data_IF_963074064982
#
_entry.id   IF_963074064982
#
_cell.length_a   1.000
_cell.length_b   1.000
_cell.length_c   1.000
_cell.angle_alpha   90.00
_cell.angle_beta   90.00
_cell.angle_gamma   90.00
#
_symmetry.space_group_name_H-M   'P 1'
#
loop_
_entity.id
_entity.type
_entity.pdbx_description
1 polymer ?
#
# COMPACT_ATOMS: atom_id res chain seq x y z
N UNK A 1 -5.84 22.82 -3.24
CA UNK A 1 -4.55 22.31 -3.82
C UNK A 1 -3.64 23.06 -3.25
N UNK A 2 -3.92 24.51 -3.18
CA UNK A 2 -3.02 25.51 -2.63
C UNK A 2 -2.78 24.85 -1.39
N UNK A 3 -3.16 24.68 -0.55
CA UNK A 3 -3.10 24.51 1.30
C UNK A 3 -2.33 23.15 1.36
N UNK A 4 -2.61 22.07 0.77
CA UNK A 4 -1.74 20.73 0.76
C UNK A 4 -0.32 20.73 0.05
N UNK A 5 -0.34 21.53 -0.77
CA UNK A 5 1.01 21.95 -1.20
C UNK A 5 1.78 22.59 -0.15
N UNK A 6 1.38 23.86 0.38
CA UNK A 6 1.75 24.76 1.63
C UNK A 6 2.54 24.20 2.56
N UNK A 7 1.30 22.90 3.16
CA UNK A 7 1.98 21.82 4.10
C UNK A 7 3.21 21.18 3.78
N UNK A 8 3.04 20.59 2.60
CA UNK A 8 4.38 19.69 1.77
C UNK A 8 5.91 20.54 2.04
N UNK A 9 5.61 21.94 1.73
CA UNK A 9 6.53 22.74 1.46
C UNK A 9 6.88 22.95 2.72
N UNK A 10 6.18 23.17 3.49
CA UNK A 10 6.70 23.80 5.42
C UNK A 10 6.85 22.87 5.88
N UNK A 11 6.60 21.25 6.05
CA UNK A 11 7.31 20.19 6.41
C UNK A 11 8.75 20.14 6.23
N UNK A 12 8.88 20.27 4.77
CA UNK A 12 10.67 19.75 4.70
C UNK A 12 11.53 20.47 5.37
N UNK A 13 10.94 21.99 5.73
CA UNK A 13 12.18 22.77 6.51
C UNK A 13 12.62 22.28 8.36
N UNK A 14 11.58 21.21 8.83
CA UNK A 14 11.55 20.41 9.65
C UNK A 14 12.04 19.46 10.00
N UNK A 15 12.54 18.46 9.00
CA UNK A 15 12.98 17.53 8.23
C UNK A 15 14.78 17.08 9.08
N UNK A 16 15.23 16.30 9.77
CA UNK A 16 16.54 16.60 9.72
C UNK A 16 17.08 15.66 8.57
N UNK A 17 18.31 16.18 7.88
CA UNK A 17 18.85 16.20 6.67
C UNK A 17 19.67 14.02 6.62
N UNK A 18 20.00 13.57 7.76
CA UNK A 18 20.53 12.31 8.04
C UNK A 18 19.37 11.52 7.88
N UNK A 19 18.32 11.66 8.93
CA UNK A 19 17.44 10.71 8.95
C UNK A 19 15.83 10.79 7.96
N UNK A 20 15.74 12.01 7.47
CA UNK A 20 14.56 12.72 7.14
C UNK A 20 13.38 12.74 7.46
N UNK A 21 13.39 12.78 9.17
CA UNK A 21 12.64 12.96 9.81
C UNK A 21 12.59 14.25 10.44
N UNK A 22 11.25 14.30 11.24
CA UNK A 22 10.90 15.96 12.16
C UNK A 22 11.88 15.70 13.03
N UNK A 23 12.30 16.55 13.36
CA UNK A 23 13.35 16.54 14.18
C UNK A 23 12.38 16.15 15.70
N UNK A 24 13.28 15.46 16.46
CA UNK A 24 12.80 14.90 17.74
C UNK A 24 13.16 15.31 18.87
N UNK A 25 14.76 15.41 18.60
CA UNK A 25 16.01 16.04 19.73
C UNK A 25 16.70 16.70 18.99
N UNK A 26 16.57 17.75 18.69
CA UNK A 26 17.24 18.03 17.40
C UNK A 26 18.51 18.59 18.12
N UNK A 27 19.61 18.74 17.90
CA UNK A 27 20.95 19.49 17.69
C UNK A 27 21.17 20.16 16.79
N UNK A 28 22.10 21.71 17.47
CA UNK A 28 22.79 22.29 16.26
C UNK A 28 24.33 22.31 15.79
N UNK A 29 24.88 21.79 15.10
CA UNK A 29 26.34 21.44 15.09
C UNK A 29 27.11 22.98 14.86
N UNK A 30 28.36 23.45 15.19
CA UNK A 30 29.05 24.65 14.61
C UNK A 30 28.72 25.13 13.43
N UNK A 31 29.12 24.05 12.64
CA UNK A 31 28.89 24.21 10.88
C UNK A 31 27.03 25.11 10.58
N UNK A 32 26.04 25.48 11.22
CA UNK A 32 25.11 25.87 11.36
C UNK A 32 24.09 25.13 11.40
N UNK A 33 24.11 23.39 11.02
CA UNK A 33 23.45 22.91 10.77
C UNK A 33 22.40 21.95 11.40
N UNK A 34 21.56 21.91 11.97
CA UNK A 34 20.59 21.17 12.79
C UNK A 34 20.06 19.88 12.01
N UNK A 35 20.41 18.69 13.23
CA UNK A 35 20.22 17.08 13.54
C UNK A 35 19.86 16.43 14.33
N UNK A 36 19.05 15.42 14.16
CA UNK A 36 18.89 14.47 14.79
C UNK A 36 19.69 13.97 15.66
N UNK A 37 20.06 14.10 17.20
CA UNK A 37 20.85 13.73 18.44
C UNK A 37 21.79 12.78 17.77
N UNK A 38 20.68 11.46 17.90
CA UNK A 38 21.46 9.89 17.89
C UNK A 38 21.92 9.98 16.42
N UNK A 39 21.46 10.54 15.25
CA UNK A 39 21.99 10.36 14.08
C UNK A 39 23.52 10.82 13.66
N UNK A 40 23.23 12.26 14.26
CA UNK A 40 24.31 12.71 14.18
C UNK A 40 25.98 12.53 15.03
N UNK A 41 25.20 11.94 16.39
CA UNK A 41 26.26 11.14 16.97
C UNK A 41 26.65 10.20 16.67
N UNK A 42 26.11 9.30 16.19
CA UNK A 42 26.93 8.35 15.30
C UNK A 42 27.45 8.37 14.06
N UNK A 43 26.91 9.58 13.31
CA UNK A 43 27.93 9.93 11.88
C UNK A 43 28.99 10.39 12.44
N UNK A 44 29.37 10.87 13.15
CA UNK A 44 30.58 11.41 13.83
C UNK A 44 31.59 10.91 14.25
N UNK A 45 30.88 9.38 15.09
CA UNK A 45 32.04 8.64 15.54
C UNK A 45 32.64 7.68 14.12
N UNK A 46 31.47 7.85 13.30
CA UNK A 46 31.75 6.65 12.19
C UNK A 46 32.85 7.41 10.99
N UNK A 47 32.86 9.17 11.21
CA UNK A 47 32.99 9.59 9.62
C UNK A 47 33.74 11.01 10.46
N UNK A 48 33.94 11.68 11.46
CA UNK A 48 34.37 12.72 11.92
C UNK A 48 34.16 13.74 11.34
N UNK A 49 32.62 13.90 10.56
CA UNK A 49 32.32 15.24 10.02
C UNK A 49 31.54 15.40 9.78
N UNK A 50 30.83 16.43 9.34
CA UNK A 50 29.54 17.19 8.75
C UNK A 50 28.83 16.14 7.51
N UNK A 51 27.63 15.34 7.67
CA UNK A 51 27.06 14.86 6.42
C UNK A 51 26.82 15.63 5.28
N UNK A 52 26.49 16.86 5.38
CA UNK A 52 25.77 18.16 4.55
C UNK A 52 27.67 18.73 4.04
N UNK A 53 28.25 19.16 5.45
CA UNK A 53 29.36 19.94 5.08
C UNK A 53 30.77 19.47 4.37
N UNK A 54 30.81 18.03 5.16
CA UNK A 54 32.00 17.57 5.27
C UNK A 54 33.36 17.99 6.09
N UNK A 55 32.97 19.00 6.98
CA UNK A 55 33.67 19.71 7.43
C UNK A 55 34.04 19.04 8.71
N UNK A 56 35.23 19.27 9.60
CA UNK A 56 35.01 18.28 11.34
C UNK A 56 34.26 18.95 11.86
N UNK A 57 33.72 17.64 12.67
CA UNK A 57 32.65 17.99 13.91
C UNK A 57 33.24 17.39 14.72
N UNK A 58 32.86 17.86 15.99
CA UNK A 58 32.97 16.59 17.34
C UNK A 58 31.83 16.82 18.18
N UNK A 59 31.64 15.51 18.49
CA UNK A 59 29.83 15.51 19.18
C UNK A 59 29.98 16.38 20.34
N UNK A 60 31.28 16.67 21.32
CA UNK A 60 30.64 17.84 22.64
C UNK A 60 30.50 19.07 21.60
N UNK A 61 30.64 19.51 20.93
CA UNK A 61 30.01 20.43 20.17
C UNK A 61 29.05 20.68 19.64
N UNK A 62 28.15 19.84 19.57
CA UNK A 62 26.67 19.38 19.82
C UNK A 62 25.72 20.53 20.92
N UNK A 63 24.99 21.39 20.07
CA UNK A 63 24.47 22.01 21.47
C UNK A 63 22.66 21.71 21.06
N UNK A 64 22.06 21.42 22.33
CA UNK A 64 20.55 21.45 21.98
C UNK A 64 19.99 22.67 21.08
N UNK A 65 19.09 22.17 20.23
CA UNK A 65 18.49 23.22 19.48
C UNK A 65 16.69 23.53 19.82
N UNK A 66 16.68 24.00 20.95
CA UNK A 66 15.22 23.92 21.64
C UNK A 66 14.42 25.35 20.98
N UNK A 67 14.70 25.71 20.08
CA UNK A 67 13.87 26.78 19.20
C UNK A 67 13.40 25.80 18.11
N UNK A 68 13.79 24.94 16.97
CA UNK A 68 13.68 24.09 16.32
C UNK A 68 12.70 22.95 17.34
N UNK A 69 12.86 22.33 18.03
CA UNK A 69 12.42 21.44 19.25
C UNK A 69 10.98 22.13 19.14
N UNK A 70 10.70 23.39 19.65
CA UNK A 70 9.48 23.86 20.08
C UNK A 70 8.60 24.35 19.09
N UNK A 71 9.25 24.75 17.46
CA UNK A 71 8.86 25.07 16.29
C UNK A 71 7.94 23.65 15.35
N UNK A 72 8.84 22.84 16.01
CA UNK A 72 8.68 21.42 15.33
C UNK A 72 7.20 20.83 16.52
N UNK A 73 7.51 21.15 17.67
CA UNK A 73 6.38 20.85 18.25
C UNK A 73 5.68 21.38 18.40
N UNK A 74 5.54 22.31 18.34
CA UNK A 74 3.98 23.50 17.69
C UNK A 74 3.72 23.52 15.85
N UNK A 75 4.49 22.86 15.43
CA UNK A 75 4.11 22.20 14.43
C UNK A 75 3.41 20.93 14.12
N UNK A 76 4.35 19.97 15.14
CA UNK A 76 3.24 18.89 15.30
C UNK A 76 1.74 19.44 16.14
N UNK A 77 1.87 20.14 16.89
CA UNK A 77 0.72 20.79 18.11
C UNK A 77 -0.68 21.30 16.32
N UNK A 78 -0.09 21.84 15.38
CA UNK A 78 -0.83 22.60 14.77
C UNK A 78 -1.76 21.46 13.36
N UNK A 79 -0.69 21.40 12.67
CA UNK A 79 -0.16 20.59 11.53
C UNK A 79 -1.18 19.13 11.43
N UNK A 80 -0.74 18.44 12.63
CA UNK A 80 -0.72 17.06 12.87
C UNK A 80 -2.10 16.56 14.04
N UNK A 81 -3.12 17.06 13.41
CA UNK A 81 -4.19 16.46 14.75
C UNK A 81 -5.45 16.60 13.40
N UNK A 82 -5.65 15.68 12.76
CA UNK A 82 -7.05 15.21 12.50
C UNK A 82 -6.82 13.95 14.10
N UNK A 83 -7.08 14.39 15.26
CA UNK A 83 -7.57 13.12 15.99
C UNK A 83 -9.22 13.51 16.06
N UNK A 84 -9.52 11.92 15.79
CA UNK A 84 -10.70 11.80 15.81
C UNK A 84 -10.94 11.71 17.28
N UNK A 85 -12.66 12.74 17.63
CA UNK A 85 -12.48 12.98 19.28
C UNK A 85 -14.06 11.89 18.83
N UNK A 86 -13.48 10.46 18.76
CA UNK A 86 -14.47 9.46 18.67
C UNK A 86 -14.36 8.75 19.94
N UNK A 87 -15.87 8.57 21.02
CA UNK A 87 -15.42 7.15 21.60
C UNK A 87 -15.74 6.03 20.67
N UNK A 88 -14.68 4.90 20.59
CA UNK A 88 -14.74 3.64 20.38
C UNK A 88 -13.18 2.37 20.97
N UNK A 89 -14.20 1.37 21.22
CA UNK A 89 -13.64 0.36 21.82
C UNK A 89 -13.01 -0.92 21.03
N UNK A 90 -12.46 -1.60 21.24
CA UNK A 90 -12.05 -2.84 20.31
C UNK A 90 -13.05 -3.92 20.83
N UNK A 91 -13.47 -4.29 19.63
CA UNK A 91 -14.42 -5.69 20.21
C UNK A 91 -14.18 -6.78 20.69
N UNK A 92 -12.61 -6.97 20.54
CA UNK A 92 -11.89 -8.49 20.96
C UNK A 92 -10.41 -7.55 21.28
N UNK A 93 -10.00 -8.80 22.54
CA UNK A 93 -8.76 -8.76 22.81
C UNK A 93 -7.96 -9.55 21.02
N UNK A 94 -8.12 -10.62 21.12
CA UNK A 94 -7.55 -11.06 19.39
C UNK A 94 -7.63 -10.07 18.51
N UNK A 95 -6.44 -9.91 17.87
CA UNK A 95 -6.00 -9.44 16.69
C UNK A 95 -7.10 -9.83 15.40
N UNK A 96 -7.60 -9.47 14.15
CA UNK A 96 -7.96 -9.95 13.28
C UNK A 96 -6.78 -10.03 11.98
N UNK A 97 -5.40 -9.45 12.63
CA UNK A 97 -4.62 -9.85 11.34
C UNK A 97 -3.28 -8.87 12.59
N UNK A 98 -1.88 -9.69 12.32
CA UNK A 98 -0.75 -9.22 12.69
C UNK A 98 0.30 -9.78 11.87
N UNK A 99 0.42 -8.63 11.12
CA UNK A 99 2.44 -8.89 10.52
C UNK A 99 3.28 -7.59 10.31
N UNK A 100 4.46 -7.67 10.17
CA UNK A 100 5.08 -6.23 9.72
C UNK A 100 5.24 -5.16 10.35
N UNK A 101 5.46 -5.28 11.64
CA UNK A 101 4.98 -3.77 12.74
C UNK A 101 3.21 -3.55 12.61
N UNK A 102 2.47 -4.63 11.51
CA UNK A 102 0.88 -3.83 11.71
C UNK A 102 -0.05 -5.51 12.50
N UNK A 103 -1.06 -4.57 13.45
CA UNK A 103 -1.88 -4.79 13.58
C UNK A 103 -3.35 -4.25 13.83
N UNK A 104 -4.38 -5.69 13.60
CA UNK A 104 -5.29 -4.94 13.18
C UNK A 104 -6.43 -5.45 14.26
N UNK A 105 -7.44 -4.58 14.50
CA UNK A 105 -8.37 -5.40 15.45
C UNK A 105 -9.91 -4.60 15.09
N UNK A 106 -10.81 -6.24 15.27
CA UNK A 106 -12.49 -5.24 14.89
C UNK A 106 -12.23 -4.22 16.08
N UNK A 107 -13.39 -3.33 15.74
CA UNK A 107 -13.84 -1.71 16.84
C UNK A 107 -15.11 -1.86 16.48
N UNK A 108 -15.91 -0.63 17.61
CA UNK A 108 -17.71 -0.44 17.81
C UNK A 108 -17.18 0.82 18.18
N UNK A 109 -18.36 1.79 17.86
CA UNK A 109 -18.79 2.67 18.49
C UNK A 109 -19.25 3.00 19.73
N UNK A 110 -18.98 3.65 20.63
CA UNK A 110 -19.69 3.67 21.82
C UNK A 110 -20.57 5.00 22.05
N UNK A 111 -21.88 4.52 22.19
CA UNK A 111 -22.85 5.74 22.42
C UNK A 111 -23.66 6.30 21.33
N UNK A 112 -22.81 5.99 19.94
CA UNK A 112 -24.12 5.73 18.69
C UNK A 112 -23.60 4.54 17.81
N UNK A 113 -24.79 4.27 16.93
CA UNK A 113 -24.28 3.59 15.72
C UNK A 113 -23.46 4.23 14.42
N UNK A 114 -22.80 3.57 14.05
CA UNK A 114 -21.70 4.16 12.86
C UNK A 114 -21.15 3.00 12.17
N UNK A 115 -20.72 2.79 11.14
CA UNK A 115 -20.34 1.98 10.22
C UNK A 115 -19.28 1.37 10.60
N UNK A 116 -19.16 -0.14 10.15
CA UNK A 116 -18.18 -1.01 10.79
C UNK A 116 -17.04 -0.72 10.48
N UNK A 117 -16.20 -0.47 11.68
CA UNK A 117 -14.69 -0.14 11.96
C UNK A 117 -13.57 -0.91 12.44
N UNK A 118 -12.17 -0.60 12.26
CA UNK A 118 -11.41 -1.65 12.39
C UNK A 118 -9.92 -0.75 12.90
N UNK A 119 -9.08 -0.85 13.94
CA UNK A 119 -8.38 0.00 14.64
C UNK A 119 -6.93 -0.68 14.31
N UNK A 120 -6.72 -0.52 13.52
CA UNK A 120 -4.75 -0.24 12.69
C UNK A 120 -3.67 0.31 13.52
N UNK A 121 -2.78 -0.59 14.59
CA UNK A 121 -1.64 -0.08 15.28
C UNK A 121 -0.54 -0.70 13.94
N UNK A 122 0.26 0.35 14.11
CA UNK A 122 1.24 0.96 13.11
C UNK A 122 2.26 1.16 13.86
N UNK A 123 3.74 -0.02 13.94
CA UNK A 123 4.86 -0.21 14.64
C UNK A 123 6.24 0.78 13.97
N UNK A 124 7.09 1.33 14.53
CA UNK A 124 8.01 2.09 14.44
C UNK A 124 8.48 3.26 13.69
N UNK A 125 9.04 3.86 13.29
CA UNK A 125 9.91 5.31 13.40
C UNK A 125 9.52 5.66 12.31
N UNK A 126 8.04 4.55 11.08
CA UNK A 126 7.90 5.51 10.26
C UNK A 126 6.32 5.36 10.43
N UNK A 127 6.04 4.93 11.40
CA UNK A 127 3.93 5.06 11.46
C UNK A 127 3.29 6.20 10.86
N UNK A 128 3.92 7.57 11.56
CA UNK A 128 3.37 8.74 11.28
C UNK A 128 3.87 8.91 9.46
N UNK A 129 4.52 8.74 9.04
CA UNK A 129 4.48 8.73 7.29
C UNK A 129 3.52 8.09 6.87
N UNK A 130 3.27 6.71 7.42
CA UNK A 130 2.50 5.61 6.73
C UNK A 130 1.08 6.26 7.10
N UNK A 131 0.99 6.51 8.53
CA UNK A 131 -0.25 6.99 8.58
C UNK A 131 -1.19 8.27 7.71
N UNK A 132 -0.17 9.05 7.47
CA UNK A 132 -0.16 10.70 7.01
C UNK A 132 -0.13 9.64 5.09
N UNK A 133 0.34 8.99 5.01
CA UNK A 133 0.12 8.76 3.65
C UNK A 133 -1.42 7.82 3.56
N UNK A 134 -1.91 7.06 4.12
CA UNK A 134 -3.22 6.37 4.41
C UNK A 134 -4.27 7.39 4.17
N UNK A 135 -4.09 8.43 4.54
CA UNK A 135 -5.66 9.79 5.36
C UNK A 135 -5.24 10.28 3.47
N UNK A 136 -4.46 10.50 3.21
CA UNK A 136 -4.52 11.49 1.69
C UNK A 136 -5.26 10.48 0.91
N UNK A 137 -4.90 8.82 0.54
CA UNK A 137 -5.57 8.00 -0.34
C UNK A 137 -6.61 7.85 0.25
N UNK A 138 -7.20 8.36 1.34
CA UNK A 138 -8.79 7.78 1.43
C UNK A 138 -10.01 9.05 1.02
N UNK A 139 -9.56 9.70 -0.30
CA UNK A 139 -10.21 10.20 -1.31
C UNK A 139 -10.89 9.27 -2.28
N UNK A 140 -10.51 8.19 -2.64
CA UNK A 140 -10.91 7.46 -3.47
C UNK A 140 -11.93 5.84 -2.89
N UNK A 141 -12.73 5.82 -4.00
CA UNK A 141 -14.19 4.79 -3.15
C UNK A 141 -13.94 3.37 -2.87
N UNK A 142 -12.50 3.00 -3.93
CA UNK A 142 -12.28 2.16 -3.94
C UNK A 142 -11.27 1.50 -3.51
N UNK A 143 -10.87 2.58 -2.29
CA UNK A 143 -9.00 2.18 -1.24
C UNK A 143 -10.38 2.06 -0.25
N UNK A 144 -9.79 1.54 0.77
CA UNK A 144 -9.81 1.40 2.34
C UNK A 144 -9.86 2.56 3.23
N UNK A 145 -10.90 3.39 3.23
CA UNK A 145 -11.10 5.08 4.03
C UNK A 145 -10.25 5.03 5.32
N UNK A 146 -9.33 5.27 5.66
CA UNK A 146 -8.92 6.03 6.90
C UNK A 146 -9.75 7.01 7.42
N UNK A 147 -10.42 7.01 7.98
CA UNK A 147 -11.07 8.33 9.20
C UNK A 147 -9.88 9.32 9.95
N UNK A 148 -8.52 8.57 10.80
CA UNK A 148 -7.62 9.51 10.98
C UNK A 148 -6.95 8.72 11.92
N UNK A 149 -6.12 9.24 12.73
CA UNK A 149 -5.56 8.51 13.99
C UNK A 149 -7.00 9.11 15.37
N UNK A 150 -6.30 8.04 15.91
CA UNK A 150 -7.54 7.84 17.23
C UNK A 150 -6.06 8.13 18.62
N UNK A 151 -5.01 7.73 18.45
CA UNK A 151 -4.38 7.77 19.44
C UNK A 151 -2.92 8.14 19.45
N UNK A 152 -2.00 8.75 19.66
CA UNK A 152 -0.47 9.50 19.69
C UNK A 152 -0.17 9.08 21.20
N UNK A 153 -0.96 8.82 21.92
CA UNK A 153 -0.45 8.37 23.65
C UNK A 153 0.52 6.82 23.67
N UNK A 154 0.25 6.20 22.69
CA UNK A 154 1.13 4.72 22.29
C UNK A 154 2.21 4.89 22.41
N UNK A 155 3.24 5.44 23.45
CA UNK A 155 4.26 5.60 23.49
C UNK A 155 4.90 6.29 23.02
N UNK A 156 5.45 7.32 22.84
CA UNK A 156 6.53 7.73 22.64
C UNK A 156 8.03 7.27 22.59
N UNK A 157 8.30 6.03 23.71
CA UNK A 157 9.52 4.98 23.74
C UNK A 157 8.78 3.92 22.69
N UNK A 158 7.72 4.03 21.91
CA UNK A 158 7.68 2.65 20.83
C UNK A 158 6.97 3.12 19.69
N UNK A 159 7.03 3.96 19.40
CA UNK A 159 7.03 5.22 18.30
C UNK A 159 5.69 4.08 17.18
N UNK A 160 4.53 4.09 17.81
CA UNK A 160 3.49 3.21 17.52
C UNK A 160 2.14 4.42 16.87
N UNK A 161 1.57 4.06 16.17
CA UNK A 161 0.43 4.98 15.68
C UNK A 161 -0.87 3.93 15.34
N UNK A 162 -2.10 5.00 15.90
CA UNK A 162 -2.93 3.81 16.00
C UNK A 162 -4.09 4.38 14.59
N UNK A 163 -4.36 3.92 14.36
CA UNK A 163 -5.50 4.32 13.02
C UNK A 163 -6.67 3.44 13.01
N UNK A 164 -7.67 4.55 12.61
CA UNK A 164 -9.30 4.34 12.60
C UNK A 164 -9.72 4.20 11.44
N UNK A 165 -9.85 2.90 10.76
CA UNK A 165 -10.30 2.38 8.94
C UNK A 165 -11.72 2.06 9.20
N UNK A 166 -12.31 1.87 7.92
CA UNK A 166 -13.24 1.49 7.65
C UNK A 166 -13.17 -0.29 7.64
N UNK A 167 -13.93 -1.11 8.16
CA UNK A 167 -14.20 -2.87 8.50
C UNK A 167 -14.26 -3.16 7.21
N UNK A 168 -13.88 -4.24 6.67
CA UNK A 168 -14.34 -5.04 5.49
C UNK A 168 -15.09 -6.62 6.03
N UNK A 169 -16.20 -6.44 6.57
CA UNK A 169 -17.00 -8.10 7.28
C UNK A 169 -16.66 -8.77 6.16
N UNK A 170 -16.68 -9.11 5.06
CA UNK A 170 -16.36 -10.27 4.20
C UNK A 170 -15.00 -11.04 4.19
N UNK A 171 -13.96 -10.45 4.76
CA UNK A 171 -12.38 -10.50 4.98
C UNK A 171 -11.94 -10.18 3.97
N UNK A 172 -10.97 -10.93 3.57
CA UNK A 172 -9.88 -10.21 2.28
C UNK A 172 -10.37 -11.36 0.51
N UNK A 173 -10.36 -10.94 -0.48
CA UNK A 173 -10.65 -11.80 -1.62
C UNK A 173 -10.29 -13.08 -1.51
N UNK A 174 -8.75 -13.18 -1.53
CA UNK A 174 -8.53 -14.76 -1.67
C UNK A 174 -8.99 -15.49 -0.44
N UNK A 175 -9.29 -15.17 0.61
CA UNK A 175 -10.25 -15.92 1.91
C UNK A 175 -11.99 -16.10 1.12
N UNK A 176 -12.26 -15.19 0.93
CA UNK A 176 -13.85 -15.10 0.67
C UNK A 176 -13.97 -16.08 -1.31
N UNK A 177 -13.03 -16.03 -1.71
CA UNK A 177 -12.91 -17.31 -2.99
C UNK A 177 -12.33 -18.63 -2.22
N UNK A 178 -11.91 -18.74 -1.31
CA UNK A 178 -11.50 -20.15 -1.34
C UNK A 178 -12.73 -20.79 -0.60
N UNK A 179 -13.42 -20.01 0.25
CA UNK A 179 -14.58 -20.16 1.13
C UNK A 179 -16.00 -20.71 0.20
N UNK A 180 -15.98 -19.98 -1.36
CA UNK A 180 -17.27 -20.26 -2.19
C UNK A 180 -17.38 -21.76 -2.63
N UNK A 181 -18.68 -22.64 -2.84
CA UNK A 181 -18.32 -23.79 -3.48
C UNK A 181 -17.50 -24.01 -4.69
N UNK A 182 -17.89 -22.81 -5.50
CA UNK A 182 -17.28 -22.54 -6.76
C UNK A 182 -16.66 -21.46 -7.19
N UNK A 183 -15.99 -21.12 -8.33
CA UNK A 183 -15.34 -20.17 -8.83
C UNK A 183 -16.57 -18.83 -8.89
N UNK A 184 -16.41 -17.50 -8.54
CA UNK A 184 -18.02 -16.52 -8.54
C UNK A 184 -18.48 -16.57 -10.16
N UNK A 185 -18.76 -16.44 -10.19
CA UNK A 185 -19.36 -15.37 -11.53
C UNK A 185 -18.75 -14.70 -12.34
N UNK A 186 -18.59 -14.92 -13.58
CA UNK A 186 -17.61 -14.38 -14.61
C UNK A 186 -18.05 -12.19 -14.18
N UNK A 187 -19.65 -12.07 -14.52
CA UNK A 187 -19.54 -11.17 -14.09
C UNK A 187 -19.54 -10.35 -12.82
N UNK A 188 -19.64 -10.84 -11.64
CA UNK A 188 -19.35 -10.19 -10.45
C UNK A 188 -17.60 -9.97 -10.59
N UNK A 189 -16.59 -11.11 -11.27
CA UNK A 189 -15.04 -11.00 -11.08
C UNK A 189 -15.26 -10.12 -12.05
N UNK A 190 -15.56 -9.41 -12.65
CA UNK A 190 -15.39 -8.65 -13.86
C UNK A 190 -15.32 -7.04 -12.90
N UNK A 191 -16.82 -7.11 -12.52
CA UNK A 191 -17.30 -5.75 -11.63
C UNK A 191 -16.04 -5.03 -10.48
N UNK A 192 -15.60 -6.56 -9.53
CA UNK A 192 -14.82 -6.46 -8.34
C UNK A 192 -13.13 -5.86 -9.29
N UNK A 193 -12.99 -6.63 -10.68
CA UNK A 193 -11.69 -5.80 -11.32
C UNK A 193 -12.19 -4.45 -11.96
N UNK A 194 -12.96 -4.47 -12.25
CA UNK A 194 -13.06 -2.51 -12.75
C UNK A 194 -12.93 -1.89 -11.34
N UNK A 195 -13.66 -2.48 -10.43
CA UNK A 195 -13.39 -1.47 -9.00
C UNK A 195 -11.66 -1.35 -8.82
N UNK A 196 -11.17 -2.69 -8.28
CA UNK A 196 -9.37 -2.66 -8.49
C UNK A 196 -8.95 -2.10 -9.68
N UNK A 197 -9.35 -2.01 -10.64
CA UNK A 197 -8.26 -1.09 -11.92
C UNK A 197 -8.83 0.44 -11.55
N UNK A 198 -9.89 1.19 -11.24
CA UNK A 198 -9.87 2.14 -10.90
C UNK A 198 -9.51 2.97 -9.38
N UNK A 199 -9.33 2.16 -8.73
CA UNK A 199 -8.26 2.73 -7.41
C UNK A 199 -6.90 2.49 -7.90
N UNK A 200 -6.36 1.32 -8.95
CA UNK A 200 -4.57 1.46 -10.00
C UNK A 200 -4.89 3.03 -10.01
N UNK A 201 -5.74 3.07 -11.10
CA UNK A 201 -5.67 4.47 -11.68
C UNK A 201 -5.43 5.30 -11.23
N UNK A 202 -6.11 6.02 -9.45
CA UNK A 202 -5.56 6.85 -9.00
C UNK A 202 -4.16 6.62 -8.42
N UNK A 203 -3.55 5.69 -8.14
CA UNK A 203 -2.39 5.72 -7.37
C UNK A 203 -1.54 5.72 -8.50
N UNK A 204 -1.87 5.52 -9.83
CA UNK A 204 -1.09 5.94 -10.78
C UNK A 204 -0.75 6.85 -11.38
N UNK A 205 -1.95 7.60 -10.92
CA UNK A 205 -1.66 9.31 -11.47
C UNK A 205 -1.15 10.13 -9.79
N UNK A 206 -1.01 9.19 -8.68
CA UNK A 206 -0.66 10.00 -7.63
C UNK A 206 1.20 10.02 -7.74
N UNK A 207 1.65 8.65 -8.78
CA UNK A 207 2.69 7.82 -8.71
C UNK A 207 3.45 6.83 -7.95
N UNK A 208 2.12 6.12 -7.28
CA UNK A 208 2.38 5.18 -6.22
C UNK A 208 2.10 3.92 -7.22
N UNK A 209 2.77 3.64 -6.70
CA UNK A 209 3.16 2.43 -7.20
C UNK A 209 2.97 1.21 -5.67
N UNK A 210 1.85 0.14 -6.02
CA UNK A 210 1.63 -0.66 -5.07
C UNK A 210 2.73 -1.93 -4.90
N UNK A 211 3.29 -2.02 -5.65
CA UNK A 211 4.51 -3.31 -5.44
C UNK A 211 3.94 -5.18 -4.77
N UNK A 212 2.34 -5.17 -4.69
CA UNK A 212 2.25 -6.38 -3.59
C UNK A 212 0.99 -6.45 -4.04
N UNK A 213 0.47 -6.32 -5.35
CA UNK A 213 -1.09 -6.33 -5.77
C UNK A 213 -1.30 -7.66 -5.85
N UNK A 214 -2.31 -8.61 -5.16
CA UNK A 214 -2.66 -9.16 -5.16
C UNK A 214 -4.40 -9.46 -4.08
N UNK A 215 -4.70 -10.81 -4.28
CA UNK A 215 -6.57 -10.84 -3.81
C UNK A 215 -6.37 -10.34 -2.01
N UNK A 216 -4.77 -10.90 -1.89
CA UNK A 216 -5.04 -10.82 0.05
C UNK A 216 -4.65 -9.53 0.47
N UNK A 217 -4.66 -9.13 -0.73
CA UNK A 217 -4.67 -7.13 -0.43
C UNK A 217 -5.91 -6.12 -0.45
N UNK A 218 -7.11 -7.20 -1.54
CA UNK A 218 -8.44 -6.19 -2.02
C UNK A 218 -9.47 -7.32 -0.50
N UNK A 219 -9.76 -5.72 -0.28
CA UNK A 219 -10.35 -6.05 1.12
C UNK A 219 -12.63 -5.87 0.38
N UNK A 220 -13.43 -7.20 0.91
CA UNK A 220 -14.49 -6.99 1.05
C UNK A 220 -15.63 -6.95 1.56
N UNK A 221 -16.26 -5.52 1.08
CA UNK A 221 -16.82 -4.70 2.50
C UNK A 221 -18.70 -5.22 1.94
N UNK A 222 -18.83 -5.81 0.82
CA UNK A 222 -20.66 -6.50 0.36
C UNK A 222 -19.97 -7.32 -1.03
N UNK A 223 -20.67 -8.81 -0.56
CA UNK A 223 -20.40 -9.84 -1.61
C UNK A 223 -22.11 -10.22 -1.56
N UNK A 224 -22.52 -10.46 -2.55
CA UNK A 224 -23.21 -11.01 -3.45
C UNK A 224 -23.30 -11.66 -4.42
N UNK A 225 -23.54 -13.16 -4.32
CA UNK A 225 -23.54 -13.83 -5.48
C UNK A 225 -24.13 -13.55 -6.73
N UNK A 226 -25.10 -13.24 -6.75
CA UNK A 226 -26.41 -13.40 -8.03
C UNK A 226 -26.17 -11.99 -8.06
N UNK A 227 -26.06 -10.68 -7.76
CA UNK A 227 -26.13 -9.28 -8.65
C UNK A 227 -24.81 -8.68 -8.26
N UNK A 228 -24.01 -8.64 -9.77
CA UNK A 228 -22.38 -7.77 -9.43
C UNK A 228 -22.67 -6.56 -9.25
N UNK A 229 -23.89 -6.01 -9.59
CA UNK A 229 -23.65 -4.02 -8.96
C UNK A 229 -23.63 -3.88 -7.70
N UNK A 230 -24.05 -5.10 -6.51
CA UNK A 230 -23.98 -5.43 -5.10
C UNK A 230 -22.73 -5.74 -4.40
N UNK A 231 -21.96 -5.75 -5.23
CA UNK A 231 -20.43 -5.89 -4.57
C UNK A 231 -19.54 -5.14 -4.80
N UNK A 232 -18.61 -5.14 -3.39
CA UNK A 232 -17.66 -4.10 -3.08
C UNK A 232 -16.03 -4.00 -2.48
N UNK A 233 -15.25 -3.93 -3.53
CA UNK A 233 -14.40 -4.33 -3.41
C UNK A 233 -12.66 -2.76 -2.85
N UNK A 234 -12.30 -3.01 -2.09
CA UNK A 234 -11.64 -1.99 -1.50
C UNK A 234 -10.16 -2.33 -1.54
N UNK A 235 -8.97 -2.12 -2.49
CA UNK A 235 -7.62 -1.89 -2.07
C UNK A 235 -7.35 -1.69 -0.63
N UNK A 236 -5.97 -2.28 0.03
CA UNK A 236 -5.27 -1.79 1.10
C UNK A 236 -3.54 -2.23 0.69
N UNK A 237 -3.36 -2.06 2.03
CA UNK A 237 -1.48 -2.17 1.78
C UNK A 237 -0.85 -1.86 0.81
N UNK A 238 -0.73 -0.52 -0.11
CA UNK A 238 -0.37 0.07 -0.72
C UNK A 238 1.00 0.56 -0.61
N UNK A 239 2.01 0.90 -1.31
CA UNK A 239 2.56 1.41 -1.20
C UNK A 239 3.76 1.63 -0.28
N UNK A 240 3.68 0.24 0.73
CA UNK A 240 4.40 -0.84 1.07
C UNK A 240 5.48 -1.71 1.00
N UNK A 241 4.93 -1.64 -0.52
CA UNK A 241 6.50 -2.52 -0.84
C UNK A 241 7.63 -2.35 -1.43
N UNK A 242 8.12 -0.67 -1.02
CA UNK A 242 9.47 -0.16 -0.66
C UNK A 242 9.26 1.07 0.29
N UNK A 243 8.52 0.66 0.78
CA UNK A 243 7.43 2.61 1.42
C UNK A 243 8.10 2.73 2.81
N UNK A 244 9.25 2.38 2.98
CA UNK A 244 10.26 3.05 3.87
C UNK A 244 11.21 4.09 3.47
N UNK A 245 10.74 4.31 1.95
CA UNK A 245 12.16 5.07 0.93
C UNK A 245 11.69 5.71 -0.29
N UNK A 246 10.29 5.16 -0.54
CA UNK A 246 9.73 6.02 -1.88
C UNK A 246 9.83 7.77 -1.82
N UNK A 247 9.93 8.76 -0.66
CA UNK A 247 10.78 10.03 -0.69
C UNK A 247 11.89 9.94 -0.63
N UNK A 248 12.58 9.47 -0.85
CA UNK A 248 14.21 9.88 -0.73
C UNK A 248 14.52 9.87 -2.08
N UNK A 249 15.42 11.49 -2.31
CA UNK A 249 16.08 11.60 -3.02
C UNK A 249 16.69 10.58 -3.62
N UNK A 250 17.09 10.48 -5.55
CA UNK A 250 17.88 9.67 -6.08
C UNK A 250 19.52 9.67 -5.40
N UNK A 251 19.86 8.67 -3.94
CA UNK A 251 21.25 8.52 -4.00
C UNK A 251 21.33 7.84 -2.29
N UNK A 252 19.91 7.64 -1.65
CA UNK A 252 20.90 7.23 0.00
C UNK A 252 20.61 5.72 -0.34
N UNK A 253 21.56 5.57 0.17
CA UNK A 253 22.34 4.12 0.39
C UNK A 253 21.70 3.93 1.73
N UNK A 254 20.40 3.44 1.93
CA UNK A 254 20.05 2.71 3.71
C UNK A 254 20.07 0.71 3.00
N UNK A 255 20.52 0.19 3.58
CA UNK A 255 21.32 -1.59 3.16
C UNK A 255 20.27 -2.34 4.04
N UNK A 256 19.43 -1.62 4.62
CA UNK A 256 18.26 -2.45 5.58
C UNK A 256 17.21 -2.90 5.96
N UNK A 257 16.24 -3.33 5.00
CA UNK A 257 15.27 -4.21 5.07
C UNK A 257 15.21 -5.35 3.49
N UNK A 258 15.46 -5.91 3.72
CA UNK A 258 15.01 -6.97 2.93
C UNK A 258 13.79 -6.47 2.57
N UNK A 259 12.32 -6.04 2.19
CA UNK A 259 11.52 -5.97 1.25
C UNK A 259 11.40 -7.39 0.66
N UNK A 260 10.52 -8.42 1.54
CA UNK A 260 10.24 -9.77 0.50
C UNK A 260 9.16 -9.46 -0.39
N UNK A 261 10.36 -9.26 -1.60
CA UNK A 261 9.16 -9.65 -2.61
C UNK A 261 8.59 -10.63 -3.25
N UNK A 262 6.88 -10.11 -3.36
CA UNK A 262 5.90 -11.06 -3.34
C UNK A 262 6.62 -12.18 -4.93
N UNK A 263 7.48 -12.94 -4.87
CA UNK A 263 7.36 -13.58 -6.36
C UNK A 263 7.10 -14.10 -7.32
N UNK A 264 6.02 -14.72 -6.64
CA UNK A 264 5.13 -15.53 -7.64
C UNK A 264 3.93 -14.75 -8.46
N UNK A 265 4.02 -13.25 -7.96
CA UNK A 265 3.17 -12.23 -8.32
C UNK A 265 3.78 -11.09 -9.37
N UNK A 266 5.58 -11.38 -8.65
CA UNK A 266 6.07 -9.96 -9.00
C UNK A 266 6.34 -10.01 -10.92
N UNK A 267 6.78 -9.15 -11.81
CA UNK A 267 7.10 -9.28 -12.93
C UNK A 267 8.21 -9.38 -13.23
N UNK A 268 8.84 -9.91 -14.58
CA UNK A 268 10.37 -10.43 -14.81
C UNK A 268 11.19 -9.42 -14.28
N UNK A 269 10.81 -7.81 -14.50
CA UNK A 269 12.11 -6.71 -14.14
C UNK A 269 12.35 -6.52 -12.74
N UNK A 270 11.51 -6.83 -11.92
CA UNK A 270 11.37 -6.53 -10.27
C UNK A 270 12.21 -8.29 -9.88
N UNK A 271 11.59 -9.20 -10.54
CA UNK A 271 12.38 -10.47 -10.07
C UNK A 271 14.00 -10.54 -10.91
N UNK A 272 14.09 -10.13 -12.28
CA UNK A 272 15.30 -9.74 -12.81
C UNK A 272 16.79 -8.73 -11.61
N UNK A 273 15.56 -7.90 -11.63
CA UNK A 273 16.76 -6.64 -10.44
C UNK A 273 16.21 -6.14 -9.14
N UNK A 274 15.88 -7.45 -8.39
CA UNK A 274 14.39 -7.13 -7.41
C UNK A 274 15.69 -5.92 -6.23
N UNK A 275 16.90 -5.64 -6.29
CA UNK A 275 16.95 -4.42 -5.49
C UNK A 275 17.05 -3.28 -6.57
N UNK A 276 17.00 -3.04 -7.76
CA UNK A 276 16.93 -2.08 -8.20
C UNK A 276 14.78 -1.24 -7.84
N UNK A 277 15.19 -0.15 -7.26
CA UNK A 277 13.57 0.63 -7.19
C UNK A 277 13.43 1.01 -8.04
N UNK A 278 13.71 0.98 -9.52
CA UNK A 278 13.10 1.28 -10.96
C UNK A 278 12.82 0.39 -11.85
N UNK A 279 12.51 -0.60 -11.38
CA UNK A 279 12.17 -2.20 -11.47
C UNK A 279 10.43 -1.71 -10.85
N UNK A 280 10.50 -1.43 -10.16
CA UNK A 280 9.18 -0.99 -9.66
C UNK A 280 8.20 -0.11 -10.31
N UNK A 281 7.06 -0.06 -11.30
CA UNK A 281 6.19 0.98 -11.64
C UNK A 281 5.16 0.64 -11.98
N UNK A 282 4.18 1.77 -12.43
CA UNK A 282 3.09 0.90 -13.04
C UNK A 282 2.91 -0.26 -13.65
N UNK A 283 3.31 -0.33 -14.60
CA UNK A 283 3.42 -1.88 -15.86
C UNK A 283 3.96 -3.16 -14.54
N UNK A 284 5.18 -2.68 -13.35
CA UNK A 284 4.80 -4.11 -13.11
C UNK A 284 4.05 -4.35 -12.30
N UNK A 285 2.86 -3.54 -11.73
CA UNK A 285 1.95 -3.44 -11.09
C UNK A 285 0.67 -4.02 -11.85
N UNK A 286 0.67 -3.85 -13.24
CA UNK A 286 -0.22 -3.94 -14.05
C UNK A 286 -0.06 -5.92 -14.99
N UNK A 287 1.63 -5.99 -14.22
CA UNK A 287 1.90 -7.81 -14.55
C UNK A 287 1.33 -8.59 -13.34
N UNK A 288 1.47 -7.81 -11.94
CA UNK A 288 0.52 -8.62 -10.48
C UNK A 288 -0.86 -8.42 -10.61
N UNK A 289 -1.14 -7.61 -11.17
CA UNK A 289 -2.87 -7.09 -11.70
C UNK A 289 -3.24 -8.80 -12.74
N UNK A 290 -2.43 -8.59 -13.45
CA UNK A 290 -2.63 -9.39 -14.30
C UNK A 290 -2.34 -11.55 -13.13
N UNK A 291 -1.67 -11.49 -12.62
CA UNK A 291 -1.83 -12.46 -11.93
C UNK A 291 -2.70 -12.39 -11.07
N UNK A 292 -3.24 -11.59 -10.47
CA UNK A 292 -4.67 -11.21 -9.40
C UNK A 292 -6.11 -11.12 -10.36
N UNK A 293 -5.92 -11.15 -11.39
CA UNK A 293 -7.15 -11.93 -12.14
C UNK A 293 -6.60 -13.04 -12.33
N UNK A 294 -6.12 -13.49 -12.48
CA UNK A 294 -5.77 -15.33 -12.65
C UNK A 294 -6.33 -16.03 -11.03
N UNK A 295 -5.81 -15.50 -9.88
CA UNK A 295 -6.25 -15.75 -8.37
C UNK A 295 -8.08 -16.24 -8.55
N UNK A 296 -8.63 -14.80 -9.18
CA UNK A 296 -10.51 -14.98 -9.37
C UNK A 296 -10.87 -15.91 -10.37
N UNK A 297 -10.31 -16.05 -11.20
CA UNK A 297 -10.50 -17.25 -11.90
C UNK A 297 -10.07 -18.72 -11.56
N UNK A 298 -9.14 -18.86 -10.46
CA UNK A 298 -8.81 -20.01 -9.74
C UNK A 298 -9.16 -20.40 -8.49
N UNK A 299 -10.23 -19.70 -7.81
CA UNK A 299 -10.64 -19.73 -6.77
C UNK A 299 -9.55 -19.12 -5.88
N UNK A 300 -8.80 -18.60 -5.68
CA UNK A 300 -7.45 -18.23 -4.98
C UNK A 300 -6.32 -19.57 -5.13
N UNK A 301 -5.99 -19.98 -5.92
CA UNK A 301 -5.50 -20.82 -5.92
C UNK A 301 -3.70 -20.13 -5.99
N UNK A 302 -2.79 -20.47 -5.11
CA UNK A 302 -1.57 -20.19 -5.39
C UNK A 302 -0.80 -19.86 -6.73
N UNK A 303 -0.70 -18.68 -7.35
CA UNK A 303 0.32 -18.81 -8.55
C UNK A 303 1.41 -19.84 -8.68
N UNK A 304 1.63 -20.65 -9.78
CA UNK A 304 2.72 -21.46 -10.31
C UNK A 304 2.83 -22.42 -9.04
N UNK A 305 1.54 -22.95 -8.37
CA UNK A 305 1.40 -24.15 -7.20
C UNK A 305 2.13 -24.99 -7.44
N UNK A 306 2.39 -25.68 -9.03
CA UNK A 306 2.44 -27.08 -9.30
C UNK A 306 4.51 -27.03 -9.18
N UNK A 307 5.19 -25.79 -8.55
CA UNK A 307 6.43 -25.37 -8.36
C UNK A 307 6.72 -25.13 -7.58
N UNK A 308 7.79 -25.88 -6.70
CA UNK A 308 8.27 -25.96 -5.14
C UNK A 308 8.72 -24.70 -4.81
N UNK A 309 10.07 -24.40 -6.01
CA UNK A 309 10.71 -23.33 -4.92
C UNK A 309 10.19 -22.10 -6.07
N UNK A 310 10.18 -20.92 -4.72
CA UNK A 310 10.22 -19.68 -5.41
C UNK A 310 11.31 -18.71 -6.44
N UNK A 311 12.58 -19.57 -6.31
CA UNK A 311 13.79 -19.32 -7.03
C UNK A 311 13.53 -19.83 -8.79
N UNK A 312 12.51 -21.09 -8.61
CA UNK A 312 12.30 -22.12 -10.22
C UNK A 312 11.00 -20.72 -10.52
N UNK A 313 10.25 -20.38 -9.75
CA UNK A 313 9.10 -19.44 -10.42
C UNK A 313 10.09 -18.29 -10.87
N UNK A 314 10.53 -17.71 -10.34
CA UNK A 314 11.44 -16.38 -10.59
C UNK A 314 11.99 -16.71 -12.09
N UNK A 315 13.18 -18.06 -12.29
CA UNK A 315 13.63 -18.18 -13.51
C UNK A 315 12.75 -18.64 -14.99
N UNK A 316 11.91 -18.96 -14.39
CA UNK A 316 10.43 -19.75 -15.57
C UNK A 316 10.05 -18.09 -16.13
N UNK A 317 9.55 -17.10 -15.00
CA UNK A 317 8.87 -15.94 -15.04
C UNK A 317 9.82 -14.87 -16.09
N UNK A 318 11.15 -15.06 -15.25
CA UNK A 318 11.99 -13.99 -16.08
C UNK A 318 12.02 -15.00 -17.37
N UNK A 319 12.42 -15.93 -18.08
CA UNK A 319 12.29 -16.71 -19.32
C UNK A 319 11.40 -16.48 -20.34
N UNK A 320 9.97 -15.82 -19.93
CA UNK A 320 9.14 -15.75 -20.32
C UNK A 320 7.65 -17.02 -20.07
N UNK A 321 7.51 -18.03 -19.59
CA UNK A 321 6.94 -18.88 -19.06
C UNK A 321 5.59 -17.74 -18.21
N UNK A 322 4.37 -18.20 -18.41
CA UNK A 322 3.22 -17.92 -18.13
C UNK A 322 2.25 -19.01 -17.35
N UNK A 323 1.59 -18.26 -16.38
CA UNK A 323 0.59 -19.13 -16.11
C UNK A 323 -0.60 -19.78 -17.26
N UNK A 324 -1.29 -20.78 -16.96
CA UNK A 324 -2.21 -21.53 -17.27
C UNK A 324 -3.41 -20.65 -17.39
N UNK A 325 -4.14 -21.00 -18.60
CA UNK A 325 -5.70 -20.46 -18.83
C UNK A 325 -6.68 -20.65 -17.67
N UNK A 326 -7.15 -20.85 -16.71
CA UNK A 326 -7.75 -21.25 -15.76
C UNK A 326 -9.11 -21.84 -16.98
N UNK A 327 -9.98 -22.65 -16.49
CA UNK A 327 -11.25 -23.82 -17.35
C UNK A 327 -12.02 -22.59 -17.21
N UNK A 328 -12.57 -21.39 -16.22
CA UNK A 328 -13.48 -20.72 -16.06
C UNK A 328 -13.64 -19.32 -16.97
N UNK A 329 -12.32 -19.64 -17.55
CA UNK A 329 -11.92 -17.94 -18.29
C UNK A 329 -11.57 -18.31 -19.50
N UNK A 330 -13.04 -17.65 -20.38
CA UNK A 330 -13.09 -17.06 -21.30
C UNK A 330 -11.37 -16.52 -22.05
N UNK A 331 -11.89 -17.55 -23.57
CA UNK A 331 -10.20 -16.87 -24.28
C UNK A 331 -10.45 -15.46 -24.38
N UNK A 332 -11.36 -14.24 -24.45
CA UNK A 332 -11.43 -12.94 -25.00
C UNK A 332 -11.25 -12.08 -23.24
N UNK A 333 -11.53 -12.85 -21.91
CA UNK A 333 -10.80 -12.32 -20.72
C UNK A 333 -9.31 -12.47 -20.47
N UNK A 334 -9.24 -14.09 -21.42
CA UNK A 334 -7.78 -14.71 -20.74
C UNK A 334 -6.75 -13.95 -21.66
N UNK A 335 -7.44 -13.23 -23.07
CA UNK A 335 -6.30 -12.29 -23.58
C UNK A 335 -5.96 -11.48 -23.21
N UNK A 336 -6.91 -10.48 -22.11
CA UNK A 336 -6.76 -9.24 -21.42
C UNK A 336 -5.89 -9.74 -20.21
N UNK A 337 -6.08 -10.51 -20.06
CA UNK A 337 -5.04 -11.31 -18.01
C UNK A 337 -3.87 -11.02 -18.94
N UNK A 338 -3.52 -11.74 -20.48
CA UNK A 338 -2.31 -12.59 -20.69
C UNK A 338 -1.28 -11.15 -21.02
N UNK A 339 -1.91 -10.19 -21.57
CA UNK A 339 -1.82 -8.90 -22.02
C UNK A 339 -1.06 -8.27 -20.65
N UNK A 340 -1.82 -7.99 -19.53
CA UNK A 340 -1.17 -7.79 -18.82
C UNK A 340 -0.16 -8.48 -17.98
N UNK A 341 0.17 -9.01 -18.37
CA UNK A 341 1.46 -10.41 -17.66
C UNK A 341 2.25 -10.39 -19.11
N UNK A 342 2.29 -9.38 -20.35
CA UNK A 342 3.26 -9.46 -21.42
C UNK A 342 4.75 -9.75 -20.85
N UNK A 343 5.25 -9.66 -21.42
CA UNK A 343 7.54 -9.63 -21.06
C UNK A 343 7.63 -8.43 -21.13
N UNK A 344 7.36 -7.82 -22.09
CA UNK A 344 8.27 -6.33 -22.04
C UNK A 344 7.43 -5.72 -21.10
N UNK A 345 7.68 -4.47 -20.48
CA UNK A 345 6.51 -3.61 -19.80
C UNK A 345 6.06 -2.69 -20.99
N UNK A 346 6.01 -2.75 -22.18
CA UNK A 346 5.77 -1.34 -22.83
C UNK A 346 4.52 -1.95 -23.37
N UNK A 347 4.59 -3.99 -23.53
CA UNK A 347 3.83 -4.23 -24.00
C UNK A 347 2.20 -4.16 -23.11
N UNK A 348 2.57 -4.17 -21.85
CA UNK A 348 1.57 -4.23 -21.20
C UNK A 348 0.50 -2.72 -20.87
N UNK A 349 -0.75 -2.90 -21.14
CA UNK A 349 -1.92 -1.28 -20.68
C UNK A 349 -1.51 -0.95 -20.03
N UNK A 350 -2.37 -0.09 -19.92
CA UNK A 350 -1.81 1.27 -18.67
C UNK A 350 -3.57 0.45 -17.71
N UNK A 351 -3.85 1.20 -16.86
CA UNK A 351 -4.77 0.67 -15.89
C UNK A 351 -6.00 1.34 -16.48
N UNK A 352 -5.85 2.59 -17.30
CA UNK A 352 -6.92 3.27 -17.79
C UNK A 352 -7.14 2.40 -18.95
N UNK A 353 -6.35 1.84 -19.73
CA UNK A 353 -6.96 0.75 -21.00
C UNK A 353 -7.24 -0.46 -20.23
N UNK A 354 -7.06 -0.78 -19.29
CA UNK A 354 -7.75 -2.32 -18.45
C UNK A 354 -8.73 -2.15 -17.70
N UNK A 355 -9.06 -0.67 -17.52
CA UNK A 355 -10.13 -0.32 -17.05
C UNK A 355 -11.34 -0.22 -17.87
N UNK A 356 -11.15 0.52 -19.12
CA UNK A 356 -11.92 0.39 -20.25
C UNK A 356 -11.98 -0.69 -21.06
N UNK A 357 -11.50 -1.81 -20.84
CA UNK A 357 -11.47 -2.77 -21.62
C UNK A 357 -12.76 -3.83 -20.62
N UNK A 358 -12.63 -3.46 -19.70
CA UNK A 358 -12.88 -4.58 -18.54
C UNK A 358 -14.86 -3.96 -18.13
N UNK A 359 -14.67 -2.50 -18.95
CA UNK A 359 -16.13 -1.89 -18.40
C UNK A 359 -16.97 -2.24 -19.70
N UNK A 360 -16.13 -2.76 -20.73
CA UNK A 360 -16.91 -3.33 -22.76
C UNK A 360 -16.96 -4.49 -22.34
N UNK A 361 -16.65 -5.58 -21.02
CA UNK A 361 -17.26 -6.76 -20.61
C UNK A 361 -18.41 -6.50 -19.83
N UNK A 362 -18.75 -5.72 -19.15
CA UNK A 362 -19.69 -5.85 -18.38
C UNK A 362 -20.70 -4.80 -19.12
N UNK A 363 -20.60 -3.87 -19.73
CA UNK A 363 -21.32 -3.45 -20.53
C UNK A 363 -22.33 -4.25 -21.94
N UNK A 364 -21.37 -5.18 -22.22
CA UNK A 364 -22.08 -6.21 -23.50
C UNK A 364 -22.54 -7.28 -22.34
N UNK A 365 -22.56 -6.96 -21.17
CA UNK A 365 -23.53 -8.27 -20.44
C UNK A 365 -24.48 -8.46 -20.33
N UNK A 366 -24.89 -6.92 -20.81
CA UNK A 366 -26.50 -5.82 -20.08
C UNK A 366 -27.24 -6.30 -21.24
N UNK A 367 -26.71 -6.27 -22.61
CA UNK A 367 -27.14 -5.89 -24.18
C UNK A 367 -27.31 -7.75 -24.45
N UNK A 368 -27.73 -8.80 -23.94
CA UNK A 368 -27.94 -10.13 -24.69
C UNK A 368 -29.61 -9.78 -23.74
N UNK A 369 -30.62 -9.81 -24.47
CA UNK A 369 -31.56 -9.90 -24.11
C UNK A 369 -31.59 -11.67 -23.74
N UNK A 370 -32.28 -12.46 -23.07
CA UNK A 370 -32.43 -13.48 -22.29
C UNK A 370 -33.56 -14.76 -23.43
N UNK A 371 -32.86 -15.32 -24.38
CA UNK A 371 -33.89 -16.21 -24.68
C UNK A 371 -34.50 -16.66 -24.28
N UNK A 372 -35.83 -15.85 -24.44
CA UNK A 372 -36.79 -16.76 -23.96
C UNK A 372 -37.30 -18.17 -23.95
N UNK A 373 -37.13 -18.86 -22.75
CA UNK A 373 -37.54 -20.79 -23.30
C UNK A 373 -38.86 -20.50 -23.48
N UNK A 374 -38.96 -21.04 -25.39
CA UNK A 374 -40.04 -21.45 -25.70
C UNK A 374 -40.92 -22.90 -24.97
N UNK A 375 -42.16 -22.48 -24.42
CA UNK A 375 -42.59 -23.50 -23.78
C UNK A 375 -42.21 -24.88 -23.95
#
# INVERSE_FOLDING_TARGET
>A
MAESSKIATEVTLFLCPITHQLFNDPVLAEDGHTYEREAIVQWIQTHGTSPLTRQSLNVNQLRPNYTIKKIVDEFRSKNFYFKLDVHIKKKSRRALFQAHGKTVWEAEWIGKDGPPICLMKINGVKALKEASFYETMTRHPYIVKTYGIVDESADVISHSIMLLQEYAPEGNLFELLQEQSSIPNPHILCEMFVQISDAMVFLAHNKIVHGDLACRNVLVFRYDANEPKNNLVKLTDFGLSQGSSMYAPVGSASKTTLTIVPIRYAAPEVLSNSNDRNSYTEKSDMFSMGVLMWEGYTKGEMPWSNIETDSEVSRRVINGERLKQPSKCNDRMWSVILKCMAQQPNDRPSFEELKRQLLGFVLNSVNTPGKMKTI
#
